data_IF_582366150505
#
_entry.id   IF_582366150505
#
_cell.length_a   1.000
_cell.length_b   1.000
_cell.length_c   1.000
_cell.angle_alpha   90.00
_cell.angle_beta   90.00
_cell.angle_gamma   90.00
#
_symmetry.space_group_name_H-M   'P 1'
#
loop_
_entity.id
_entity.type
_entity.pdbx_description
1 polymer ?
#
# COMPACT_ATOMS: atom_id res chain seq x y z
N UNK A 1 0.70 -8.89 18.79
CA UNK A 1 0.60 -8.35 17.81
C UNK A 1 1.31 -6.49 18.13
N UNK A 2 1.88 -6.06 17.43
CA UNK A 2 2.83 -4.68 17.13
C UNK A 2 1.74 -3.88 17.35
N UNK A 3 2.15 -2.49 18.09
CA UNK A 3 1.67 -1.27 18.17
C UNK A 3 1.57 -0.67 16.41
N UNK A 4 0.56 0.28 16.83
CA UNK A 4 0.78 0.65 15.33
C UNK A 4 0.76 2.04 15.48
N UNK A 5 1.11 2.88 15.39
CA UNK A 5 0.97 4.52 15.04
C UNK A 5 0.11 4.99 13.79
N UNK A 6 -0.66 5.28 14.06
CA UNK A 6 -1.52 6.21 13.11
C UNK A 6 -0.81 7.56 12.33
N UNK A 7 -0.07 7.83 11.27
CA UNK A 7 0.60 8.61 10.90
C UNK A 7 -0.57 9.97 9.97
N UNK A 8 -1.09 9.58 9.65
CA UNK A 8 -1.82 10.22 8.54
C UNK A 8 -3.56 9.57 8.58
N UNK A 9 -4.22 11.05 7.94
CA UNK A 9 -5.55 11.01 7.63
C UNK A 9 -5.78 9.19 6.83
N UNK A 10 -7.12 9.08 7.02
CA UNK A 10 -7.63 8.00 6.55
C UNK A 10 -8.01 8.25 5.03
N UNK A 11 -7.45 7.68 3.92
CA UNK A 11 -7.70 8.24 2.66
C UNK A 11 -9.34 7.35 2.07
N UNK A 12 -9.64 7.87 1.52
CA UNK A 12 -9.96 6.39 0.58
C UNK A 12 -9.41 6.11 -1.17
N UNK A 13 -9.21 5.21 -1.33
CA UNK A 13 -8.01 5.02 -2.64
C UNK A 13 -9.48 5.35 -4.26
N UNK A 14 -8.81 6.09 -5.15
CA UNK A 14 -9.09 6.50 -6.28
C UNK A 14 -8.44 6.45 -7.54
N UNK A 15 -7.53 6.48 -7.62
CA UNK A 15 -5.95 6.08 -8.11
C UNK A 15 -4.86 5.82 -7.44
N UNK A 16 -3.91 5.60 -8.48
CA UNK A 16 -2.66 5.60 -7.55
C UNK A 16 -2.04 6.10 -7.06
N UNK A 17 -1.32 5.83 -5.91
CA UNK A 17 -0.29 6.90 -4.82
C UNK A 17 0.65 5.99 -4.01
N UNK A 18 1.80 6.86 -3.77
CA UNK A 18 2.54 6.05 -2.79
C UNK A 18 2.00 6.30 -1.23
N UNK A 19 0.94 7.45 -0.86
CA UNK A 19 0.81 7.07 0.74
C UNK A 19 1.44 8.42 1.22
N UNK A 20 1.65 9.34 0.37
CA UNK A 20 3.01 9.99 0.76
C UNK A 20 4.28 9.46 1.56
N UNK A 21 4.74 7.93 0.81
CA UNK A 21 5.90 7.59 0.63
C UNK A 21 5.93 6.73 2.26
N UNK A 22 4.61 6.04 2.20
CA UNK A 22 4.07 5.64 3.49
C UNK A 22 4.99 4.19 3.47
N UNK A 23 5.98 3.34 4.30
CA UNK A 23 6.42 2.40 3.87
C UNK A 23 5.73 1.63 4.79
N UNK A 24 4.28 1.61 5.28
CA UNK A 24 3.64 0.53 5.88
C UNK A 24 1.84 1.46 6.12
N UNK A 25 1.11 0.47 5.76
CA UNK A 25 -0.38 0.93 5.32
C UNK A 25 -1.13 0.21 5.93
N UNK A 26 -2.33 0.50 6.57
CA UNK A 26 -4.03 -0.44 6.67
C UNK A 26 -4.65 0.02 5.84
N UNK A 27 -5.17 -0.87 5.04
CA UNK A 27 -6.19 -0.74 4.27
C UNK A 27 -7.03 -1.86 4.92
N UNK A 28 -8.40 -1.04 4.26
CA UNK A 28 -9.50 -1.34 4.75
C UNK A 28 -10.79 -1.56 3.82
N UNK A 29 -11.07 -2.96 3.32
CA UNK A 29 -12.38 -3.14 2.67
C UNK A 29 -13.61 -2.86 3.29
N UNK A 30 -14.40 -1.97 3.32
CA UNK A 30 -15.65 -1.51 4.18
C UNK A 30 -17.08 -1.74 2.93
N UNK A 31 -16.29 -1.88 1.93
CA UNK A 31 -17.31 -1.94 0.78
C UNK A 31 -18.19 -3.33 0.78
N UNK A 32 -19.28 -3.89 0.39
CA UNK A 32 -20.19 -4.68 -0.09
C UNK A 32 -19.46 -5.82 -0.72
N UNK A 33 -18.38 -5.62 -1.40
CA UNK A 33 -18.04 -6.56 -2.47
C UNK A 33 -16.01 -6.55 -2.06
N UNK A 34 -15.68 -7.74 -3.03
CA UNK A 34 -14.54 -7.71 -3.12
C UNK A 34 -13.25 -6.53 -3.69
N UNK A 35 -12.30 -5.99 -3.48
CA UNK A 35 -11.61 -5.24 -3.61
C UNK A 35 -10.23 -5.77 -4.13
N UNK A 36 -9.76 -5.47 -5.47
CA UNK A 36 -7.99 -6.31 -5.82
C UNK A 36 -7.41 -4.68 -5.20
N UNK A 37 -6.70 -4.85 -4.37
CA UNK A 37 -5.55 -3.93 -4.31
C UNK A 37 -4.28 -4.25 -5.23
N UNK A 38 -4.04 -2.93 -5.91
CA UNK A 38 -2.76 -3.45 -7.08
C UNK A 38 -1.66 -2.54 -6.21
N UNK A 39 -0.28 -3.53 -6.36
CA UNK A 39 0.81 -2.59 -5.82
C UNK A 39 2.13 -2.27 -6.79
N UNK A 40 2.16 -1.39 -7.23
CA UNK A 40 3.28 -1.49 -8.12
C UNK A 40 4.47 -0.28 -7.82
N UNK A 41 5.64 -1.11 -8.02
CA UNK A 41 7.11 -0.30 -7.76
C UNK A 41 7.37 0.79 -8.24
N UNK A 42 6.40 0.90 -9.68
CA UNK A 42 6.65 2.08 -10.13
C UNK A 42 7.98 1.97 -11.28
N UNK A 43 8.29 2.55 -11.93
CA UNK A 43 9.44 2.62 -12.90
C UNK A 43 10.37 3.26 -12.58
N UNK A 44 10.80 3.34 -12.00
CA UNK A 44 12.11 3.95 -11.07
C UNK A 44 12.57 2.95 -10.32
N UNK A 45 13.68 2.32 -10.18
CA UNK A 45 14.50 1.21 -9.12
C UNK A 45 15.56 1.79 -9.30
N UNK A 46 16.13 2.51 -10.00
CA UNK A 46 17.89 2.19 -10.02
C UNK A 46 18.36 3.50 -8.54
N UNK A 47 17.76 4.39 -8.10
CA UNK A 47 18.24 5.15 -7.41
C UNK A 47 18.21 4.50 -5.97
N UNK A 48 17.90 3.52 -5.71
CA UNK A 48 17.73 2.64 -4.21
C UNK A 48 18.53 2.37 -4.37
N UNK A 49 19.65 2.48 -3.50
CA UNK A 49 20.79 2.19 -2.62
C UNK A 49 21.34 1.21 -3.43
N UNK A 50 21.83 2.22 -4.89
CA UNK A 50 22.57 1.27 -5.53
C UNK A 50 21.52 0.35 -6.43
N UNK A 51 21.77 0.18 -7.72
CA UNK A 51 20.91 -0.10 -8.59
C UNK A 51 21.21 -1.33 -8.97
N UNK A 52 22.08 -2.15 -8.61
CA UNK A 52 22.25 -4.00 -8.63
C UNK A 52 21.58 -4.37 -7.36
N UNK A 53 21.16 -3.63 -6.50
CA UNK A 53 20.36 -4.02 -5.20
C UNK A 53 19.15 -4.21 -4.78
N UNK A 54 18.13 -3.60 -6.04
CA UNK A 54 16.94 -3.37 -5.70
C UNK A 54 16.62 -4.65 -7.21
N UNK A 55 15.78 -4.98 -7.19
CA UNK A 55 14.70 -6.15 -8.23
C UNK A 55 13.58 -5.22 -8.11
N UNK A 56 13.19 -4.63 -8.60
CA UNK A 56 11.46 -4.88 -9.12
C UNK A 56 10.88 -6.03 -9.18
N UNK A 57 9.46 -5.75 -8.39
CA UNK A 57 8.67 -6.97 -8.27
C UNK A 57 7.23 -6.76 -9.40
N UNK A 58 7.36 -5.28 -9.62
CA UNK A 58 6.29 -5.25 -11.26
C UNK A 58 5.16 -5.06 -10.26
N UNK A 59 4.22 -5.15 -11.33
CA UNK A 59 2.53 -5.13 -10.49
C UNK A 59 2.20 -6.39 -10.00
N UNK A 60 1.40 -6.04 -8.79
CA UNK A 60 1.01 -7.29 -7.94
C UNK A 60 -0.61 -7.01 -7.76
N UNK A 61 -1.13 -7.83 -7.17
CA UNK A 61 -2.15 -7.93 -7.09
C UNK A 61 -2.91 -8.65 -5.59
N UNK A 62 -3.22 -8.26 -5.06
CA UNK A 62 -3.95 -8.89 -4.07
C UNK A 62 -5.18 -8.37 -3.61
N UNK A 63 -6.73 -9.72 -3.52
CA UNK A 63 -7.90 -9.60 -2.97
C UNK A 63 -8.44 -9.14 -1.86
N UNK A 64 -9.13 -8.32 -1.35
CA UNK A 64 -9.36 -8.26 0.01
C UNK A 64 -10.98 -8.39 -0.06
N UNK A 65 -10.86 -9.40 0.97
CA UNK A 65 -12.42 -9.50 1.12
C UNK A 65 -13.68 -8.24 1.58
N UNK A 66 -14.76 -8.52 1.43
CA UNK A 66 -15.45 -7.90 1.96
C UNK A 66 -15.82 -7.24 3.39
N UNK A 67 -15.46 -6.16 4.57
CA UNK A 67 -14.66 -6.57 5.59
C UNK A 67 -13.33 -6.62 6.00
N UNK A 68 -12.79 -7.07 5.20
CA UNK A 68 -11.61 -7.36 5.10
C UNK A 68 -10.30 -6.52 5.56
N UNK A 69 -9.34 -6.82 6.66
CA UNK A 69 -8.12 -5.99 6.59
C UNK A 69 -7.22 -6.03 6.05
N UNK A 70 -6.22 -5.31 5.83
CA UNK A 70 -4.43 -6.13 5.25
C UNK A 70 -3.66 -4.92 5.92
N UNK A 71 -2.74 -5.49 6.47
CA UNK A 71 -1.86 -4.34 6.94
C UNK A 71 -0.56 -4.85 5.64
N UNK A 72 -0.55 -3.91 5.60
CA UNK A 72 0.69 -3.91 4.38
C UNK A 72 1.63 -3.08 4.34
N UNK A 73 3.45 -3.95 4.14
CA UNK A 73 4.16 -2.91 3.92
C UNK A 73 4.99 -3.37 2.58
N UNK A 74 5.55 -1.96 2.52
CA UNK A 74 5.53 -1.32 0.87
C UNK A 74 7.02 -0.21 0.60
N UNK A 75 7.50 -0.54 -0.18
CA UNK A 75 8.37 0.42 -0.37
C UNK A 75 8.06 2.29 -0.18
N UNK A 76 8.76 3.02 0.19
CA UNK A 76 7.94 4.37 0.19
C UNK A 76 7.48 4.88 -1.44
N UNK A 77 8.06 4.29 -2.59
CA UNK A 77 7.95 4.47 -3.97
C UNK A 77 7.28 3.76 -4.53
N UNK A 78 6.38 2.78 -3.83
CA UNK A 78 5.41 2.15 -4.56
C UNK A 78 4.34 2.54 -4.53
N UNK A 79 3.52 2.21 -5.48
CA UNK A 79 2.16 2.75 -5.31
C UNK A 79 0.79 1.74 -4.79
N UNK A 80 -0.11 2.28 -4.37
CA UNK A 80 -0.96 1.04 -4.49
C UNK A 80 -2.38 1.80 -4.99
N UNK A 81 -3.19 1.06 -5.19
CA UNK A 81 -4.31 1.35 -6.12
C UNK A 81 -5.54 0.53 -5.72
N UNK A 82 -6.90 0.42 -5.54
CA UNK A 82 -7.70 -0.07 -5.71
C UNK A 82 -8.77 0.58 -5.22
N UNK A 83 -9.64 1.37 -6.20
CA UNK A 83 -10.88 2.01 -5.54
C UNK A 83 -12.05 1.58 -4.63
N UNK A 84 -11.99 2.80 -3.67
CA UNK A 84 -13.15 2.45 -2.85
C UNK A 84 -12.07 1.58 -1.89
N UNK A 85 -11.22 1.21 -1.46
CA UNK A 85 -10.47 1.03 -0.53
C UNK A 85 -9.83 1.97 0.23
N UNK A 86 -9.87 2.11 1.34
CA UNK A 86 -9.42 3.12 2.46
C UNK A 86 -8.18 2.28 3.13
N UNK A 87 -7.49 3.41 3.26
CA UNK A 87 -5.64 3.56 3.65
C UNK A 87 -5.38 4.13 4.45
N UNK A 88 -4.96 4.30 5.51
CA UNK A 88 -4.20 4.82 6.70
C UNK A 88 -3.03 4.40 6.52
N UNK A 89 -1.63 5.47 6.46
CA UNK A 89 -0.23 5.29 7.09
C UNK A 89 0.10 5.66 8.08
N UNK A 90 0.65 4.24 8.40
CA UNK A 90 0.74 3.75 9.80
C UNK A 90 2.82 3.61 10.06
N UNK A 91 2.84 3.57 11.39
CA UNK A 91 4.11 3.39 11.48
C UNK A 91 3.84 1.67 12.42
N UNK A 92 4.22 0.65 12.44
CA UNK A 92 5.04 -0.09 13.82
C UNK A 92 6.01 -0.59 14.77
N UNK A 93 5.17 -0.77 15.81
CA UNK A 93 6.09 -0.52 16.56
C UNK A 93 6.34 -1.61 17.60
#
# INVERSE_FOLDING_TARGET
MDRVRVLADEVTLSAATNLSKATAVRVVNDTAATIVLTVDDGPVVTERGGADKYVALGVRDVSIEAGGVLYLEKDPLETINGSGLKCTKIARQ
#
